data_IF_377282757597
#
_entry.id   IF_377282757597
#
_cell.length_a   1.000
_cell.length_b   1.000
_cell.length_c   1.000
_cell.angle_alpha   90.00
_cell.angle_beta   90.00
_cell.angle_gamma   90.00
#
_symmetry.space_group_name_H-M   'P 1'
#
loop_
_entity.id
_entity.type
_entity.pdbx_description
1 polymer ?
#
# COMPACT_ATOMS: atom_id res chain seq x y z
N UNK A 1 -24.96 -6.04 -26.77
CA UNK A 1 -25.15 -4.61 -26.95
C UNK A 1 -25.85 -3.95 -25.26
N UNK A 2 -25.88 -4.86 -24.40
CA UNK A 2 -26.40 -4.30 -23.16
C UNK A 2 -25.49 -4.55 -21.22
N UNK A 3 -24.16 -5.57 -21.92
CA UNK A 3 -22.72 -5.52 -21.28
C UNK A 3 -22.01 -4.39 -21.71
N UNK A 4 -21.78 -3.59 -22.70
CA UNK A 4 -20.99 -2.52 -22.67
C UNK A 4 -20.91 -1.50 -22.31
N UNK A 5 -22.58 -0.65 -21.85
CA UNK A 5 -23.39 -0.13 -21.37
C UNK A 5 -23.45 -0.08 -19.89
N UNK A 6 -23.69 -1.31 -19.16
CA UNK A 6 -23.25 -1.47 -17.65
C UNK A 6 -21.64 -1.55 -18.12
N UNK A 7 -20.30 -1.68 -18.15
CA UNK A 7 -19.03 -1.35 -18.07
C UNK A 7 -19.23 -0.37 -17.83
N UNK A 8 -19.07 1.01 -18.62
CA UNK A 8 -18.74 2.24 -18.71
C UNK A 8 -19.80 2.89 -17.62
N UNK A 9 -20.98 2.47 -17.09
CA UNK A 9 -20.67 3.76 -16.01
C UNK A 9 -20.36 2.90 -14.98
N UNK A 10 -19.95 2.06 -14.72
CA UNK A 10 -19.66 1.70 -13.68
C UNK A 10 -17.92 1.81 -13.54
N UNK A 11 -17.21 1.75 -14.61
CA UNK A 11 -15.98 2.67 -14.89
C UNK A 11 -15.98 4.08 -14.34
N UNK A 12 -17.20 4.61 -15.15
CA UNK A 12 -17.32 6.26 -14.44
C UNK A 12 -17.23 6.25 -13.03
N UNK A 13 -18.00 5.58 -12.35
CA UNK A 13 -18.46 5.63 -10.84
C UNK A 13 -16.93 5.17 -10.02
N UNK A 14 -16.26 4.48 -10.67
CA UNK A 14 -14.85 4.28 -10.16
C UNK A 14 -13.81 5.37 -10.21
N UNK A 15 -14.33 5.78 -11.03
CA UNK A 15 -12.67 7.49 -11.30
C UNK A 15 -13.40 8.20 -10.63
N UNK A 16 -14.78 8.50 -10.41
CA UNK A 16 -15.34 9.31 -9.00
C UNK A 16 -15.41 8.85 -7.93
N UNK A 17 -15.26 7.90 -7.94
CA UNK A 17 -14.89 7.96 -5.98
C UNK A 17 -13.32 7.81 -5.75
N UNK A 18 -12.25 7.06 -6.35
CA UNK A 18 -10.99 7.26 -6.33
C UNK A 18 -10.68 8.99 -6.41
N UNK A 19 -11.51 9.42 -7.17
CA UNK A 19 -11.13 11.27 -7.16
C UNK A 19 -11.84 11.47 -5.55
N UNK A 20 -12.86 11.33 -4.83
CA UNK A 20 -13.24 11.66 -4.14
C UNK A 20 -12.44 10.77 -3.08
N UNK A 21 -11.83 10.01 -2.26
CA UNK A 21 -10.93 9.54 -1.88
C UNK A 21 -10.09 9.87 -1.52
N UNK A 22 -9.30 10.58 -3.06
CA UNK A 22 -8.14 11.74 -2.97
C UNK A 22 -8.60 12.76 -2.36
N UNK A 23 -9.16 13.70 -2.10
CA UNK A 23 -10.21 15.00 -1.93
C UNK A 23 -9.89 14.47 -0.20
N UNK A 24 -10.44 13.43 -0.10
CA UNK A 24 -10.94 13.51 1.19
C UNK A 24 -9.75 12.77 2.14
N UNK A 25 -9.17 12.05 1.37
CA UNK A 25 -7.41 11.62 2.02
C UNK A 25 -6.60 13.01 2.46
N UNK A 26 -6.32 13.77 1.25
CA UNK A 26 -6.24 15.20 1.82
C UNK A 26 -6.64 16.12 2.69
N UNK A 27 -7.81 16.07 2.86
CA UNK A 27 -8.07 17.02 4.09
C UNK A 27 -8.00 16.45 5.10
N UNK A 28 -7.83 14.85 5.58
CA UNK A 28 -7.74 14.49 6.37
C UNK A 28 -6.54 14.78 6.90
N UNK A 29 -5.35 14.51 6.29
CA UNK A 29 -3.85 14.99 6.50
C UNK A 29 -4.00 15.89 6.95
N UNK A 30 -4.64 17.15 6.28
CA UNK A 30 -4.03 18.79 6.47
C UNK A 30 -5.12 18.43 7.81
N UNK A 31 -6.04 18.19 8.05
CA UNK A 31 -7.14 18.23 9.55
C UNK A 31 -6.55 17.75 10.67
N UNK A 32 -6.27 16.37 10.45
CA UNK A 32 -5.60 15.42 11.51
C UNK A 32 -3.92 16.45 12.05
N UNK A 33 -3.72 17.48 11.73
CA UNK A 33 -2.20 17.68 11.63
C UNK A 33 -1.21 16.76 11.83
N UNK A 34 -1.31 15.25 11.43
CA UNK A 34 0.23 14.73 11.77
C UNK A 34 0.69 14.82 12.43
N UNK A 35 1.35 15.30 13.26
CA UNK A 35 2.57 15.39 13.82
C UNK A 35 3.42 13.63 14.39
N UNK A 36 4.57 14.39 13.73
CA UNK A 36 5.37 12.63 13.73
C UNK A 36 6.34 12.86 15.39
N UNK A 37 5.22 12.68 16.24
CA UNK A 37 5.58 12.24 17.92
C UNK A 37 6.62 11.34 18.27
N UNK A 38 6.72 10.31 17.75
CA UNK A 38 7.91 9.06 18.09
C UNK A 38 8.96 9.32 17.70
N UNK A 39 8.88 10.06 16.61
CA UNK A 39 10.31 10.25 16.17
C UNK A 39 11.25 11.45 17.24
N UNK A 40 10.44 12.62 17.67
CA UNK A 40 11.09 13.18 18.94
C UNK A 40 11.05 12.65 20.35
N UNK A 41 10.16 11.65 20.51
CA UNK A 41 9.93 11.10 21.88
C UNK A 41 10.97 9.65 21.48
N UNK A 42 11.40 9.34 20.31
CA UNK A 42 12.70 8.29 20.31
C UNK A 42 14.05 9.11 20.43
N UNK A 43 13.94 10.04 20.48
CA UNK A 43 15.27 10.58 20.70
C UNK A 43 15.24 11.34 22.15
N UNK A 44 14.21 11.49 22.73
CA UNK A 44 14.13 11.83 24.08
C UNK A 44 13.96 10.37 25.14
N UNK A 45 13.84 9.40 24.65
CA UNK A 45 13.65 8.09 25.34
C UNK A 45 12.09 7.54 25.79
N UNK A 46 11.27 8.58 25.29
CA UNK A 46 9.58 8.30 26.12
C UNK A 46 8.91 7.59 24.83
N UNK A 47 9.65 7.12 23.99
CA UNK A 47 9.18 6.93 22.62
C UNK A 47 8.24 5.77 22.22
N UNK A 48 7.78 5.26 22.57
CA UNK A 48 6.80 3.87 22.76
C UNK A 48 5.01 3.86 22.90
N UNK A 49 4.82 5.20 22.97
CA UNK A 49 2.63 5.29 23.33
C UNK A 49 2.80 5.91 21.34
N UNK A 50 3.24 6.48 20.40
CA UNK A 50 2.92 6.84 19.56
C UNK A 50 3.25 6.04 18.32
N UNK A 51 4.21 5.09 18.38
CA UNK A 51 4.67 4.47 17.06
C UNK A 51 3.65 3.71 16.32
N UNK A 52 2.38 3.48 16.67
CA UNK A 52 1.59 2.34 16.16
C UNK A 52 1.00 3.70 14.80
N UNK A 53 0.32 4.57 15.61
CA UNK A 53 -0.20 5.61 15.48
C UNK A 53 0.43 6.51 14.01
N UNK A 54 1.41 6.72 14.82
CA UNK A 54 2.82 7.44 13.42
C UNK A 54 3.28 6.46 12.08
N UNK A 55 3.04 5.50 12.81
CA UNK A 55 3.05 4.54 11.27
C UNK A 55 1.96 4.61 10.38
N UNK A 56 0.82 4.05 11.39
CA UNK A 56 -0.39 4.32 10.10
C UNK A 56 -0.47 5.74 9.63
N UNK A 57 -0.25 6.51 10.39
CA UNK A 57 -0.67 8.05 9.63
C UNK A 57 0.34 7.96 8.58
N UNK A 58 1.53 7.55 8.29
CA UNK A 58 3.14 7.30 7.52
C UNK A 58 2.34 6.95 6.50
N UNK A 59 1.87 5.56 6.45
CA UNK A 59 1.40 4.70 5.52
C UNK A 59 -0.34 5.57 4.99
N UNK A 60 -0.53 6.06 5.64
CA UNK A 60 -2.17 6.64 5.34
C UNK A 60 -1.82 7.83 4.30
N UNK A 61 -0.79 8.85 4.40
CA UNK A 61 -0.36 9.47 3.59
C UNK A 61 0.67 9.26 2.56
N UNK A 62 1.68 8.01 2.68
CA UNK A 62 2.09 8.03 1.53
C UNK A 62 1.41 7.25 0.26
N UNK A 63 0.23 6.32 0.99
CA UNK A 63 -0.80 5.64 0.30
C UNK A 63 -2.35 7.04 -0.40
N UNK A 64 -2.17 8.07 0.17
CA UNK A 64 -2.94 9.12 -0.16
C UNK A 64 -2.13 9.83 -1.38
N UNK A 65 -1.38 9.95 -1.33
CA UNK A 65 -0.34 11.03 -2.93
C UNK A 65 -0.23 9.52 -3.67
N UNK A 66 0.11 7.87 -3.08
CA UNK A 66 0.25 6.69 -4.44
C UNK A 66 -0.94 6.73 -4.88
N UNK A 67 -1.97 7.06 -4.56
CA UNK A 67 -3.72 7.02 -5.13
C UNK A 67 -3.95 7.98 -6.23
N UNK A 68 -3.09 9.59 -5.62
CA UNK A 68 -3.13 9.89 -6.95
C UNK A 68 -2.26 9.60 -8.15
N UNK A 69 -1.10 9.15 -8.05
CA UNK A 69 -0.19 8.71 -8.99
C UNK A 69 -0.94 7.64 -9.86
N UNK A 70 -1.83 6.89 -8.93
CA UNK A 70 -2.42 5.58 -9.69
C UNK A 70 -3.59 6.34 -10.54
N UNK A 71 -4.10 7.52 -10.18
CA UNK A 71 -5.36 7.64 -10.95
C UNK A 71 -4.79 8.59 -12.29
N UNK A 72 -3.02 9.63 -12.17
CA UNK A 72 -2.85 9.64 -12.91
C UNK A 72 -2.13 8.44 -14.13
N UNK A 73 -1.48 7.60 -13.79
CA UNK A 73 -0.84 6.47 -14.75
C UNK A 73 -2.49 5.66 -15.41
N UNK A 74 -3.80 5.86 -14.42
CA UNK A 74 -4.77 5.09 -14.94
C UNK A 74 -5.58 5.87 -16.54
N UNK A 75 -5.37 7.19 -16.18
CA UNK A 75 -5.48 8.20 -17.17
C UNK A 75 -5.30 7.78 -18.63
N UNK A 76 -3.74 7.48 -18.41
CA UNK A 76 -2.77 7.66 -19.73
C UNK A 76 -2.73 5.79 -20.12
N UNK A 77 -3.56 4.89 -19.96
CA UNK A 77 -3.36 3.46 -19.96
C UNK A 77 -2.25 2.98 -19.68
N UNK A 78 -1.88 3.41 -18.58
CA UNK A 78 -0.20 2.67 -18.14
C UNK A 78 -1.26 1.53 -16.89
N UNK A 79 -1.56 0.78 -17.20
CA UNK A 79 -2.78 0.06 -15.78
C UNK A 79 -1.42 -0.78 -15.31
N UNK A 80 -0.44 -1.40 -16.03
CA UNK A 80 0.63 -2.64 -14.72
C UNK A 80 1.24 -1.20 -14.17
N UNK A 81 1.72 -0.21 -14.71
CA UNK A 81 2.77 0.28 -13.53
C UNK A 81 2.20 1.34 -12.72
N UNK A 82 0.27 0.96 -12.61
CA UNK A 82 -0.94 1.34 -11.78
C UNK A 82 -0.43 0.38 -10.82
N UNK A 83 -0.47 -0.80 -11.27
CA UNK A 83 -0.33 -2.16 -10.29
C UNK A 83 1.03 -2.18 -9.32
N UNK A 84 1.87 -1.66 -9.86
CA UNK A 84 3.46 -2.02 -9.11
C UNK A 84 3.42 -0.49 -8.12
N UNK A 85 2.49 0.05 -8.49
CA UNK A 85 2.09 1.24 -7.43
C UNK A 85 1.30 0.87 -6.20
N UNK A 86 0.27 0.43 -6.61
CA UNK A 86 -0.81 -0.55 -5.70
C UNK A 86 -0.26 -1.71 -4.91
N UNK A 87 0.54 -2.36 -5.66
CA UNK A 87 1.45 -3.34 -4.54
C UNK A 87 2.53 -2.72 -3.64
N UNK A 88 2.95 -1.28 -3.24
CA UNK A 88 3.98 -0.63 -2.56
C UNK A 88 2.90 0.33 -1.57
N UNK A 89 1.54 0.67 -2.15
CA UNK A 89 0.27 0.82 -0.95
C UNK A 89 0.08 -0.44 0.02
N UNK A 90 -0.33 -1.55 -1.19
CA UNK A 90 -0.80 -2.70 -0.14
C UNK A 90 0.45 -3.11 0.98
N UNK A 91 1.98 -3.34 0.75
CA UNK A 91 2.31 -3.57 1.29
C UNK A 91 2.62 -2.49 2.64
N UNK A 92 2.35 -1.59 2.47
CA UNK A 92 2.46 -0.62 3.47
C UNK A 92 1.30 -1.05 4.52
N UNK A 93 0.30 -1.32 3.45
CA UNK A 93 -0.97 -1.85 4.36
C UNK A 93 -0.72 -2.97 5.35
N UNK A 94 -0.34 -3.85 5.07
CA UNK A 94 -0.01 -5.15 5.75
C UNK A 94 1.51 -4.71 6.56
N UNK A 95 2.05 -3.97 6.54
CA UNK A 95 3.30 -3.60 7.40
C UNK A 95 2.35 -2.72 8.75
N UNK A 96 1.52 -2.17 8.40
CA UNK A 96 1.24 -0.83 9.58
C UNK A 96 -0.13 -1.84 10.21
N UNK A 97 -0.85 -3.12 9.38
CA UNK A 97 -1.39 -4.13 10.38
C UNK A 97 -0.83 -4.89 11.39
N UNK A 98 0.38 -5.67 10.55
CA UNK A 98 1.30 -6.22 11.29
C UNK A 98 1.73 -5.59 12.49
N UNK A 99 2.29 -4.17 12.55
CA UNK A 99 2.87 -3.53 13.29
C UNK A 99 1.84 -3.08 14.98
N UNK A 100 0.77 -3.27 14.03
CA UNK A 100 -0.80 -2.38 14.99
C UNK A 100 -1.06 -3.99 15.80
N UNK A 101 -0.97 -5.26 15.25
CA UNK A 101 -1.09 -6.90 15.81
C UNK A 101 -0.33 -7.32 16.72
N UNK A 102 1.23 -6.99 16.48
CA UNK A 102 2.44 -7.24 17.06
C UNK A 102 2.94 -7.02 17.36
N UNK A 103 2.77 -5.12 18.03
CA UNK A 103 3.98 -4.68 18.26
C UNK A 103 4.72 -5.10 19.47
N UNK A 104 5.92 -4.99 19.14
CA UNK A 104 6.90 -5.17 20.10
C UNK A 104 8.18 -4.12 20.23
N UNK A 105 9.07 -3.21 21.24
CA UNK A 105 9.90 -3.23 20.92
C UNK A 105 11.06 -3.15 19.54
N UNK A 106 11.56 -5.05 19.24
CA UNK A 106 12.01 -4.67 18.04
C UNK A 106 11.25 -4.52 17.08
N UNK A 107 10.34 -4.30 16.54
CA UNK A 107 9.70 -3.97 15.57
C UNK A 107 9.89 -2.30 15.39
N UNK A 108 10.04 -1.63 16.04
CA UNK A 108 10.45 -0.16 16.19
C UNK A 108 11.90 -0.10 15.55
N UNK A 109 12.83 -1.07 15.64
CA UNK A 109 13.94 -1.09 15.45
C UNK A 109 13.99 -1.05 14.29
N UNK A 110 13.62 -2.65 13.70
CA UNK A 110 13.52 -3.21 12.43
C UNK A 110 12.29 -2.45 11.71
N UNK A 111 11.76 -1.35 11.90
CA UNK A 111 10.89 -0.61 11.35
C UNK A 111 11.25 1.05 10.63
N UNK A 112 11.92 1.35 11.67
CA UNK A 112 12.44 2.74 11.64
C UNK A 112 13.82 2.68 11.92
N UNK A 113 14.56 2.59 12.71
CA UNK A 113 15.54 3.36 13.72
C UNK A 113 16.83 2.50 12.61
N UNK A 114 16.57 1.32 12.74
CA UNK A 114 17.72 0.67 11.65
C UNK A 114 17.29 0.80 10.16
N UNK A 115 16.41 1.19 9.58
CA UNK A 115 16.44 1.74 8.11
C UNK A 115 16.92 2.84 7.69
N UNK A 116 16.25 4.31 8.81
CA UNK A 116 17.35 5.22 9.04
C UNK A 116 18.97 5.40 8.83
N UNK A 117 19.11 4.45 9.68
CA UNK A 117 20.77 4.10 10.22
C UNK A 117 21.11 3.82 8.62
N UNK A 118 20.82 3.04 8.14
CA UNK A 118 21.59 2.49 7.08
C UNK A 118 21.51 3.22 5.93
N UNK A 119 20.54 3.86 5.52
CA UNK A 119 20.07 4.58 4.92
C UNK A 119 21.16 6.09 4.56
N UNK A 120 21.56 6.52 5.81
CA UNK A 120 22.44 7.45 6.71
C UNK A 120 23.65 7.35 6.02
N UNK A 121 24.13 6.31 5.46
CA UNK A 121 25.71 5.87 5.04
C UNK A 121 26.17 5.58 6.56
N UNK A 122 25.90 5.24 7.75
CA UNK A 122 26.66 5.37 9.03
C UNK A 122 26.75 3.57 9.18
N UNK A 123 26.58 2.61 8.04
CA UNK A 123 26.92 1.26 8.19
C UNK A 123 27.53 0.83 6.94
N UNK A 124 28.15 -0.30 7.14
CA UNK A 124 28.40 -1.31 6.48
C UNK A 124 28.09 -2.85 6.48
N UNK A 125 27.92 -3.13 5.05
CA UNK A 125 27.68 -4.49 4.68
C UNK A 125 28.52 -5.68 4.98
N UNK A 126 28.49 -6.59 5.87
CA UNK A 126 29.41 -7.68 6.02
C UNK A 126 28.76 -9.52 5.42
N UNK A 127 29.59 -9.38 3.95
CA UNK A 127 29.01 -10.36 3.14
C UNK A 127 28.59 -11.62 3.96
N UNK A 128 29.88 -12.19 4.50
CA UNK A 128 30.14 -13.60 5.04
C UNK A 128 29.19 -13.85 6.40
N UNK A 129 29.15 -12.80 7.09
CA UNK A 129 28.02 -13.31 8.13
C UNK A 129 26.59 -12.38 8.01
N UNK A 130 26.39 -11.66 6.52
CA UNK A 130 25.54 -11.57 6.14
C UNK A 130 24.58 -10.04 7.21
N UNK A 131 24.88 -9.53 7.78
CA UNK A 131 24.49 -8.48 8.92
C UNK A 131 25.48 -6.85 8.62
N UNK A 132 24.50 -6.20 8.59
CA UNK A 132 24.90 -4.71 8.82
C UNK A 132 25.95 -4.22 10.18
N UNK A 133 26.79 -3.50 10.27
CA UNK A 133 27.84 -3.17 11.15
C UNK A 133 27.85 -1.47 11.08
N UNK A 134 27.63 -0.81 12.39
CA UNK A 134 27.72 0.58 12.37
C UNK A 134 29.86 1.04 11.99
N UNK A 135 29.89 2.22 11.71
CA UNK A 135 30.95 2.45 10.97
C UNK A 135 31.70 2.75 12.17
N UNK A 136 31.20 3.55 13.25
CA UNK A 136 31.96 4.20 13.82
C UNK A 136 32.43 2.99 15.32
N UNK A 137 31.65 2.40 15.50
CA UNK A 137 32.41 0.91 16.80
C UNK A 137 32.43 -0.74 16.08
N UNK A 138 32.14 -0.72 15.09
CA UNK A 138 32.11 -2.34 14.34
C UNK A 138 30.96 -3.21 14.88
N UNK A 139 29.90 -2.29 15.48
CA UNK A 139 28.96 -3.12 16.44
C UNK A 139 27.82 -3.23 15.33
N UNK A 140 27.94 -4.56 15.23
CA UNK A 140 26.26 -5.60 14.33
C UNK A 140 24.90 -5.37 14.57
N UNK A 141 24.54 -4.60 13.47
CA UNK A 141 22.92 -4.30 14.38
C UNK A 141 21.97 -5.58 13.97
N UNK A 142 21.13 -5.74 15.07
CA UNK A 142 20.40 -6.79 15.05
C UNK A 142 19.24 -6.74 14.62
N UNK A 143 19.30 -6.48 13.11
CA UNK A 143 18.45 -5.98 12.12
C UNK A 143 17.29 -7.24 11.45
N UNK A 144 16.42 -7.27 11.16
CA UNK A 144 15.85 -7.76 10.31
C UNK A 144 14.63 -7.06 9.46
N UNK A 145 15.21 -7.33 7.90
CA UNK A 145 14.30 -6.89 6.83
C UNK A 145 13.34 -7.84 6.49
N UNK A 146 11.64 -7.21 7.48
CA UNK A 146 10.85 -8.35 6.91
C UNK A 146 10.37 -8.30 5.70
N UNK A 147 9.98 -9.77 5.20
CA UNK A 147 9.34 -9.81 4.18
C UNK A 147 7.57 -9.54 4.17
N UNK A 148 7.10 -8.33 3.02
CA UNK A 148 6.08 -8.28 3.14
C UNK A 148 4.68 -9.54 3.53
N UNK A 149 5.12 -10.88 2.70
CA UNK A 149 4.58 -12.10 3.02
C UNK A 149 4.31 -12.33 4.26
N UNK A 150 5.69 -11.90 4.70
CA UNK A 150 5.63 -12.46 6.16
C UNK A 150 4.31 -11.99 7.33
N UNK A 151 4.16 -10.81 6.83
CA UNK A 151 3.24 -9.80 7.59
C UNK A 151 2.26 -9.86 7.25
N UNK A 152 1.54 -10.82 6.52
CA UNK A 152 -0.08 -11.10 6.18
C UNK A 152 -0.63 -12.37 7.27
N UNK A 153 -1.26 -11.24 8.12
CA UNK A 153 -2.00 -11.98 9.66
C UNK A 153 -3.51 -12.27 9.21
N UNK A 154 -3.65 -12.55 10.59
CA UNK A 154 -5.34 -12.67 10.59
C UNK A 154 -5.98 -13.25 9.84
N UNK A 155 -7.62 -13.29 9.99
CA UNK A 155 -8.46 -14.28 9.25
C UNK A 155 -8.25 -14.46 7.78
N UNK A 156 -8.07 -12.96 7.30
CA UNK A 156 -7.93 -12.97 5.77
C UNK A 156 -6.98 -12.97 5.23
N UNK A 157 -6.17 -14.34 5.52
CA UNK A 157 -4.82 -14.51 5.50
C UNK A 157 -4.60 -15.05 4.10
N UNK A 158 -5.62 -15.83 3.86
CA UNK A 158 -5.84 -16.93 2.37
C UNK A 158 -5.98 -15.42 1.48
N UNK A 159 -7.06 -14.77 1.43
CA UNK A 159 -7.03 -13.71 0.35
C UNK A 159 -6.00 -12.34 0.19
N UNK A 160 -5.79 -12.18 1.44
CA UNK A 160 -4.43 -10.91 1.10
C UNK A 160 -3.13 -11.94 0.61
N UNK A 161 -2.74 -12.98 1.24
CA UNK A 161 -1.85 -13.84 0.12
C UNK A 161 -1.79 -13.70 -1.44
N UNK A 162 -3.28 -14.23 -1.54
CA UNK A 162 -3.50 -14.25 -3.15
C UNK A 162 -3.49 -12.95 -3.67
N UNK A 163 -3.89 -12.17 -3.31
CA UNK A 163 -3.90 -10.66 -3.75
C UNK A 163 -2.72 -10.19 -3.92
N UNK A 164 -1.67 -10.16 -2.40
CA UNK A 164 -0.25 -10.26 -2.69
C UNK A 164 0.81 -10.62 -3.83
N UNK A 165 0.19 -12.22 -4.14
CA UNK A 165 1.17 -12.74 -5.17
C UNK A 165 0.86 -12.63 -6.59
N UNK A 166 -0.63 -11.65 -6.77
CA UNK A 166 -1.05 -11.02 -7.96
C UNK A 166 -0.23 -10.02 -8.07
N UNK A 167 -0.33 -9.01 -7.17
CA UNK A 167 0.36 -7.99 -7.54
C UNK A 167 1.61 -8.03 -7.69
N UNK A 168 2.69 -9.22 -7.32
CA UNK A 168 3.94 -9.62 -7.44
C UNK A 168 4.13 -10.00 -9.05
N UNK A 169 3.79 -10.56 -9.63
CA UNK A 169 3.64 -10.89 -11.02
C UNK A 169 3.74 -9.49 -11.74
N UNK A 170 3.49 -8.35 -11.60
CA UNK A 170 3.76 -6.92 -12.44
C UNK A 170 4.68 -6.36 -11.76
N UNK A 171 5.40 -6.57 -10.77
CA UNK A 171 6.69 -6.46 -10.22
C UNK A 171 7.72 -6.74 -10.77
N UNK A 172 8.10 -8.26 -10.82
CA UNK A 172 8.87 -9.08 -10.82
C UNK A 172 8.99 -9.26 -12.59
N UNK A 173 8.61 -8.97 -13.49
CA UNK A 173 8.61 -9.43 -14.93
C UNK A 173 8.09 -11.06 -15.05
N UNK A 174 7.29 -11.16 -14.65
CA UNK A 174 7.05 -13.06 -14.17
C UNK A 174 6.29 -13.22 -15.89
N UNK A 175 6.60 -14.47 -16.11
CA UNK A 175 6.16 -14.87 -17.14
C UNK A 175 5.26 -15.16 -17.64
N UNK A 176 4.04 -15.23 -16.45
CA UNK A 176 2.69 -15.23 -16.38
C UNK A 176 2.26 -13.95 -16.78
N UNK A 177 2.73 -12.87 -17.08
CA UNK A 177 1.96 -11.22 -17.42
C UNK A 177 2.15 -11.41 -18.87
N UNK A 178 3.11 -12.37 -19.49
CA UNK A 178 3.48 -12.82 -21.55
C UNK A 178 2.05 -12.20 -21.84
N UNK A 179 0.68 -12.49 -22.21
CA UNK A 179 -0.15 -12.76 -22.62
C UNK A 179 -0.45 -11.06 -22.99
N UNK A 180 -0.24 -10.07 -22.18
CA UNK A 180 -0.85 -8.49 -22.18
C UNK A 180 0.78 -7.79 -23.01
N UNK A 181 1.41 -8.71 -23.54
CA UNK A 181 2.65 -7.81 -24.26
C UNK A 181 2.38 -8.82 -25.76
N UNK A 182 1.54 -9.13 -25.69
CA UNK A 182 1.01 -9.89 -27.51
C UNK A 182 -0.04 -9.16 -28.24
N UNK A 183 -0.03 -9.51 -29.02
CA UNK A 183 -0.90 -9.01 -30.46
C UNK A 183 -1.33 -10.28 -30.65
N UNK A 184 -3.29 -9.85 -31.15
CA UNK A 184 -3.64 -11.19 -31.85
C UNK A 184 -2.72 -11.71 -32.60
N UNK A 185 -1.80 -11.45 -33.26
CA UNK A 185 -0.83 -12.50 -34.12
C UNK A 185 -0.03 -13.22 -32.91
N UNK A 186 0.57 -12.68 -32.05
CA UNK A 186 1.31 -13.46 -30.86
C UNK A 186 2.45 -12.19 -30.83
N UNK A 187 2.62 -11.70 -31.73
CA UNK A 187 3.93 -10.93 -31.95
C UNK A 187 3.91 -9.81 -30.31
N UNK A 188 5.07 -8.99 -30.31
CA UNK A 188 4.94 -8.15 -28.77
C UNK A 188 4.82 -7.14 -29.39
N UNK A 189 3.97 -6.30 -28.17
CA UNK A 189 3.20 -5.10 -28.55
C UNK A 189 3.62 -4.58 -27.56
N UNK A 190 3.89 -3.26 -27.30
CA UNK A 190 4.45 -2.29 -26.00
C UNK A 190 3.33 -1.95 -25.83
N UNK A 191 2.33 -1.66 -26.72
CA UNK A 191 0.97 -1.03 -26.37
C UNK A 191 -0.53 -1.67 -25.68
N UNK A 192 0.10 -3.32 -25.41
CA UNK A 192 -1.01 -4.14 -25.18
C UNK A 192 -1.86 -3.54 -24.14
N UNK A 193 -3.06 -3.91 -23.98
CA UNK A 193 -4.48 -3.26 -23.05
C UNK A 193 -4.54 -4.07 -21.87
N UNK A 194 -4.58 -3.72 -20.53
CA UNK A 194 -5.09 -4.42 -19.57
C UNK A 194 -6.68 -3.97 -19.41
N UNK A 195 -7.12 -4.70 -18.44
CA UNK A 195 -8.34 -4.50 -17.95
C UNK A 195 -8.23 -3.07 -16.98
N UNK A 196 -8.77 -2.04 -17.65
CA UNK A 196 -8.20 -0.63 -16.31
C UNK A 196 -9.63 -0.78 -15.70
N UNK A 197 -10.49 -1.32 -15.37
CA UNK A 197 -11.77 -1.48 -14.65
C UNK A 197 -11.28 -2.56 -13.55
N UNK A 198 -11.31 -3.70 -13.82
CA UNK A 198 -10.52 -4.48 -12.43
C UNK A 198 -9.56 -3.81 -11.82
N UNK A 199 -8.18 -2.96 -12.00
CA UNK A 199 -7.58 -2.36 -11.62
C UNK A 199 -7.56 -1.47 -10.68
N UNK A 200 -9.00 -0.11 -11.13
CA UNK A 200 -9.81 0.52 -9.86
C UNK A 200 -10.52 0.02 -9.26
N UNK A 201 -10.98 -1.94 -9.74
CA UNK A 201 -11.82 -2.10 -8.18
C UNK A 201 -10.67 -2.22 -6.80
N UNK A 202 -9.57 -2.81 -7.27
CA UNK A 202 -8.43 -3.68 -6.28
C UNK A 202 -7.43 -2.13 -5.88
N UNK A 203 -7.72 -0.90 -6.66
CA UNK A 203 -7.25 0.24 -5.81
C UNK A 203 -8.26 0.79 -5.17
N UNK A 204 -9.50 0.94 -4.94
CA UNK A 204 -10.57 1.26 -3.91
C UNK A 204 -10.36 0.40 -3.38
N UNK A 205 -10.63 -0.78 -3.65
CA UNK A 205 -10.14 -2.09 -2.17
C UNK A 205 -9.18 -1.59 -1.23
N UNK A 206 -7.72 -1.56 -1.66
CA UNK A 206 -6.64 -1.16 -0.80
C UNK A 206 -6.76 -0.15 -0.04
N UNK A 207 -7.41 0.93 -1.23
CA UNK A 207 -7.47 2.40 -0.05
C UNK A 207 -8.59 1.97 0.65
N UNK A 208 -9.21 1.63 0.43
CA UNK A 208 -10.59 1.67 1.84
C UNK A 208 -10.11 0.67 2.66
N UNK A 209 -9.59 -0.39 2.68
CA UNK A 209 -9.35 -0.73 4.18
C UNK A 209 -7.86 -0.04 4.44
N UNK A 210 -6.94 0.67 3.81
CA UNK A 210 -6.24 1.61 4.62
C UNK A 210 -6.84 3.04 5.35
N UNK A 211 -7.85 3.20 4.84
CA UNK A 211 -9.12 4.36 5.30
C UNK A 211 -9.59 4.02 6.50
N UNK A 212 -10.01 2.67 6.29
CA UNK A 212 -10.91 2.25 7.75
C UNK A 212 -9.93 1.83 8.96
N UNK A 213 -8.60 1.42 8.80
CA UNK A 213 -7.43 1.60 9.37
C UNK A 213 -6.97 3.16 10.83
N UNK A 214 -7.20 4.18 9.87
CA UNK A 214 -6.91 5.37 10.06
C UNK A 214 -8.43 5.84 10.60
N UNK A 215 -9.33 5.67 10.89
CA UNK A 215 -11.07 6.01 10.90
C UNK A 215 -10.99 5.39 12.66
N UNK A 216 -10.43 4.21 12.68
CA UNK A 216 -10.33 3.74 14.04
C UNK A 216 -9.32 4.52 15.07
N UNK A 217 -8.46 5.03 14.75
CA UNK A 217 -7.25 5.54 15.50
C UNK A 217 -8.22 7.21 15.63
N UNK A 218 -8.80 7.88 14.75
CA UNK A 218 -9.44 9.11 15.10
C UNK A 218 -11.08 9.16 15.57
N UNK A 219 -11.85 8.28 15.52
CA UNK A 219 -12.84 8.01 15.55
C UNK A 219 -13.73 8.77 14.59
N UNK A 220 -14.96 8.18 14.99
CA UNK A 220 -16.17 7.70 13.64
C UNK A 220 -16.55 8.66 13.61
N UNK A 221 -16.74 10.20 13.80
CA UNK A 221 -17.59 11.23 13.56
C UNK A 221 -16.95 12.34 12.34
N UNK A 222 -15.73 12.04 12.06
CA UNK A 222 -15.34 12.59 10.59
C UNK A 222 -15.72 11.97 9.26
N UNK A 223 -15.92 10.42 9.32
CA UNK A 223 -15.73 9.88 8.18
C UNK A 223 -17.16 9.65 8.03
N UNK A 224 -18.18 9.96 7.17
CA UNK A 224 -19.12 9.60 6.36
C UNK A 224 -18.90 8.41 5.52
N UNK A 225 -19.40 7.06 6.38
CA UNK A 225 -19.33 5.81 5.51
C UNK A 225 -19.49 5.58 4.17
N UNK A 226 -19.85 6.79 3.63
CA UNK A 226 -20.55 6.74 2.49
C UNK A 226 -19.53 6.01 1.23
N UNK A 227 -18.57 6.63 0.94
CA UNK A 227 -17.68 5.71 0.34
C UNK A 227 -17.10 4.25 0.43
N UNK A 228 -16.63 4.74 1.62
CA UNK A 228 -16.85 2.85 1.88
C UNK A 228 -18.24 1.85 1.59
N UNK A 229 -19.19 2.34 1.84
CA UNK A 229 -20.43 1.62 1.32
C UNK A 229 -20.38 1.78 0.14
N UNK A 230 -20.58 2.55 -0.95
CA UNK A 230 -19.77 2.86 -2.33
C UNK A 230 -18.86 1.75 -3.11
N UNK A 231 -17.78 1.79 -2.07
CA UNK A 231 -16.68 1.00 -2.69
C UNK A 231 -16.95 -0.87 -2.62
N UNK A 232 -17.52 -0.84 -1.70
CA UNK A 232 -17.77 -2.25 -1.13
C UNK A 232 -18.87 -3.12 -2.22
N UNK A 233 -20.13 -2.06 -2.51
CA UNK A 233 -21.31 -2.36 -3.53
C UNK A 233 -20.48 -2.42 -4.82
N UNK A 234 -19.12 -1.68 -5.46
CA UNK A 234 -18.78 -1.95 -6.23
C UNK A 234 -18.11 -3.12 -6.75
N UNK A 235 -16.54 -3.03 -5.02
CA UNK A 235 -16.40 -4.62 -5.38
C UNK A 235 -17.36 -5.84 -5.47
N UNK A 236 -18.80 -5.83 -4.60
CA UNK A 236 -19.75 -6.69 -4.97
C UNK A 236 -20.17 -7.34 -6.41
N UNK A 237 -20.55 -6.03 -6.81
CA UNK A 237 -20.92 -6.23 -8.53
C UNK A 237 -20.22 -6.20 -9.64
N UNK A 238 -18.46 -6.06 -8.88
CA UNK A 238 -17.24 -6.68 -10.64
C UNK A 238 -17.22 -8.76 -10.13
N UNK A 239 -17.61 -8.68 -8.67
CA UNK A 239 -16.92 -9.86 -8.25
C UNK A 239 -17.99 -11.10 -8.47
N UNK A 240 -19.30 -10.91 -9.14
CA UNK A 240 -20.56 -11.33 -9.42
C UNK A 240 -20.71 -11.66 -11.14
N UNK A 241 -19.76 -11.35 -11.92
CA UNK A 241 -19.28 -11.41 -13.05
C UNK A 241 -17.99 -12.35 -13.42
#
# INVERSE_FOLDING_TARGET
MNKEICGEDENKKSDKLINRYILRGRKFVDYACFQYGAYNAAISGEADANFIDDYQYFVFTKSTKSLETIRILLRNDKTEDALIVLRSMFEGYLASRFIGEKYDRKLLDDFIFFPQIIASNKTYYNKQNKKHYLKSNNEALNYKQRNPAEMIIGKDKSYYRALYDYLCMFSHCNYAILPHYLDENGFFDCDGKMDCFMVKILVLFIYTKIFESIVTVEGEDFFNIREESECYKLVKDATMY
#
